data_IF_766038432789
#
_entry.id   IF_766038432789
#
_cell.length_a   1.000
_cell.length_b   1.000
_cell.length_c   1.000
_cell.angle_alpha   90.00
_cell.angle_beta   90.00
_cell.angle_gamma   90.00
#
_symmetry.space_group_name_H-M   'P 1'
#
loop_
_entity.id
_entity.type
_entity.pdbx_description
1 polymer ?
#
# COMPACT_ATOMS: atom_id res chain seq x y z
N UNK A 1 5.92 -14.50 23.62
CA UNK A 1 4.70 -14.12 24.18
C UNK A 1 4.80 -12.27 23.93
N UNK A 2 6.23 -11.59 23.78
CA UNK A 2 5.70 -9.74 24.08
C UNK A 2 5.51 -9.32 22.73
N UNK A 3 5.36 -9.59 21.77
CA UNK A 3 5.03 -8.47 19.89
C UNK A 3 3.65 -7.52 20.10
N UNK A 4 2.35 -9.11 20.72
CA UNK A 4 1.18 -8.84 20.34
C UNK A 4 0.76 -7.74 21.68
N UNK A 5 1.40 -7.79 22.67
CA UNK A 5 0.97 -6.63 23.79
C UNK A 5 1.18 -5.23 23.51
N UNK A 6 2.76 -5.12 22.83
CA UNK A 6 3.43 -3.90 22.46
C UNK A 6 2.22 -3.45 21.33
N UNK A 7 2.19 -4.49 19.84
CA UNK A 7 1.16 -4.43 18.57
C UNK A 7 -0.78 -3.57 18.57
N UNK A 8 -1.07 -3.99 20.10
CA UNK A 8 -2.33 -3.68 20.90
C UNK A 8 -2.51 -2.41 20.92
N UNK A 9 -1.42 -2.18 21.93
CA UNK A 9 -0.53 -0.81 22.66
C UNK A 9 -0.72 0.60 21.64
N UNK A 10 -0.27 0.08 20.49
CA UNK A 10 0.03 1.32 19.73
C UNK A 10 -0.96 1.79 18.81
N UNK A 11 -1.95 0.59 17.92
CA UNK A 11 -2.96 1.03 17.46
C UNK A 11 -4.14 1.59 18.77
N UNK A 12 -4.41 0.45 19.82
CA UNK A 12 -5.13 1.80 20.70
C UNK A 12 -4.96 3.17 21.03
N UNK A 13 -3.34 3.39 20.94
CA UNK A 13 -2.88 4.51 21.78
C UNK A 13 -3.01 5.54 20.35
N UNK A 14 -2.69 5.82 19.00
CA UNK A 14 -3.13 6.12 17.95
C UNK A 14 -4.63 6.87 17.31
N UNK A 15 -5.35 5.35 17.89
CA UNK A 15 -6.74 6.40 17.65
C UNK A 15 -7.44 6.86 19.45
N UNK A 16 -6.56 6.64 20.02
CA UNK A 16 -7.05 7.74 21.43
C UNK A 16 -6.77 8.73 21.20
N UNK A 17 -5.70 9.01 20.87
CA UNK A 17 -4.63 10.56 21.05
C UNK A 17 -5.51 11.30 19.84
N UNK A 18 -5.31 10.90 18.49
CA UNK A 18 -5.83 11.42 17.45
C UNK A 18 -7.00 11.02 17.16
N UNK A 19 -8.05 11.74 17.15
CA UNK A 19 -9.50 12.13 15.86
C UNK A 19 -9.28 12.13 14.13
N UNK A 20 -8.04 12.92 14.54
CA UNK A 20 -7.22 13.47 12.97
C UNK A 20 -6.47 12.64 12.53
N UNK A 21 -6.00 11.06 12.77
CA UNK A 21 -4.83 10.52 12.05
C UNK A 21 -5.37 8.92 12.51
N UNK A 22 -5.14 8.66 11.23
CA UNK A 22 -5.27 6.76 10.59
C UNK A 22 -4.12 5.88 11.06
N UNK A 23 -4.05 5.29 12.39
CA UNK A 23 -2.67 4.52 12.15
C UNK A 23 -2.96 3.21 10.88
N UNK A 24 -1.78 2.97 10.18
CA UNK A 24 -1.59 1.61 9.62
C UNK A 24 -0.17 1.06 10.07
N UNK A 25 -0.78 0.02 10.24
CA UNK A 25 0.91 -0.78 11.00
C UNK A 25 0.81 -1.90 9.57
N UNK A 26 2.53 -2.09 9.02
CA UNK A 26 2.48 -2.76 8.17
C UNK A 26 3.63 -3.76 8.70
N UNK A 27 3.84 -5.07 8.41
CA UNK A 27 4.46 -6.23 9.13
C UNK A 27 5.70 -6.20 7.92
N UNK A 28 7.28 -6.57 8.38
CA UNK A 28 8.08 -6.11 7.46
C UNK A 28 8.32 -7.27 6.58
N UNK A 29 7.16 -8.16 6.51
CA UNK A 29 7.75 -9.30 5.50
C UNK A 29 6.63 -9.42 4.48
N UNK A 30 5.83 -8.39 4.85
CA UNK A 30 4.23 -8.42 4.44
C UNK A 30 4.04 -7.87 2.74
N UNK A 31 3.64 -8.19 1.59
CA UNK A 31 3.13 -7.41 0.47
C UNK A 31 3.02 -6.00 0.52
N UNK A 32 2.34 -5.95 1.88
CA UNK A 32 2.04 -4.52 1.83
C UNK A 32 3.05 -3.35 2.05
N UNK A 33 4.20 -4.00 2.78
CA UNK A 33 5.49 -3.49 3.23
C UNK A 33 6.52 -3.33 1.94
N UNK A 34 6.22 -4.45 1.17
CA UNK A 34 6.68 -4.04 -0.38
C UNK A 34 6.40 -3.15 -1.36
N UNK A 35 5.25 -3.03 -1.00
CA UNK A 35 4.60 -1.24 -1.61
C UNK A 35 4.14 -0.26 -1.12
N UNK A 36 4.48 -0.34 -0.15
CA UNK A 36 4.92 0.63 1.22
C UNK A 36 6.51 1.24 -0.12
N UNK A 37 7.23 0.28 0.53
CA UNK A 37 8.87 0.68 0.31
C UNK A 37 9.10 0.47 -1.40
N UNK A 38 8.17 0.48 -2.52
CA UNK A 38 8.22 0.95 -3.33
C UNK A 38 7.93 2.25 -3.80
N UNK A 39 7.40 3.31 -2.64
CA UNK A 39 6.85 4.91 -2.34
C UNK A 39 7.74 5.39 -1.66
N UNK A 40 8.36 4.86 -0.40
CA UNK A 40 8.57 5.41 0.76
C UNK A 40 9.93 4.54 1.08
N UNK A 41 11.35 5.06 1.09
CA UNK A 41 12.55 4.48 1.82
C UNK A 41 12.36 3.69 3.17
N UNK A 42 12.08 3.04 2.88
CA UNK A 42 12.18 1.63 4.47
C UNK A 42 14.02 1.99 4.76
N UNK A 43 13.85 2.48 5.98
CA UNK A 43 15.17 2.93 6.63
C UNK A 43 15.49 1.48 7.35
N UNK A 44 15.22 1.64 8.48
CA UNK A 44 14.90 0.29 9.42
C UNK A 44 14.11 0.07 10.12
N UNK A 45 13.93 -1.62 10.82
CA UNK A 45 12.73 -1.70 11.28
C UNK A 45 12.94 -1.78 12.76
N UNK A 46 11.87 -1.67 13.96
CA UNK A 46 10.93 -0.83 14.05
C UNK A 46 10.81 1.12 13.41
N UNK A 47 9.80 0.89 12.31
CA UNK A 47 10.37 2.75 12.17
C UNK A 47 8.62 2.93 12.01
N UNK A 48 8.88 4.34 11.81
CA UNK A 48 7.13 5.03 12.29
C UNK A 48 7.32 5.95 10.90
N UNK A 49 6.49 6.14 10.22
CA UNK A 49 6.35 7.30 9.52
C UNK A 49 5.24 8.39 9.70
N UNK A 50 5.57 9.39 9.25
CA UNK A 50 4.25 10.45 9.70
C UNK A 50 4.15 10.89 8.14
N UNK A 51 2.97 10.62 7.87
CA UNK A 51 3.04 11.14 6.31
C UNK A 51 1.78 12.02 6.04
N UNK A 52 1.79 13.09 5.63
CA UNK A 52 0.47 14.34 5.01
C UNK A 52 -0.67 13.61 4.20
N UNK A 53 -1.45 14.70 4.45
CA UNK A 53 -2.60 14.45 3.47
C UNK A 53 -2.10 14.09 1.99
N UNK A 54 -1.25 14.95 1.73
CA UNK A 54 -0.98 15.30 0.38
C UNK A 54 -0.15 13.73 -0.09
N UNK A 55 0.50 12.63 0.43
CA UNK A 55 1.46 11.64 0.18
C UNK A 55 2.98 11.88 0.87
N UNK A 56 3.29 13.56 1.23
CA UNK A 56 4.61 13.95 2.18
C UNK A 56 5.05 12.98 3.37
N UNK A 57 6.24 12.46 3.13
CA UNK A 57 6.61 12.06 4.34
C UNK A 57 7.26 13.61 5.35
N UNK A 58 6.72 13.53 6.44
CA UNK A 58 6.31 14.80 7.11
C UNK A 58 7.64 14.45 8.44
N UNK A 59 7.87 13.41 8.61
CA UNK A 59 8.87 13.01 9.47
C UNK A 59 8.88 11.42 9.79
N UNK A 60 10.29 10.80 10.18
CA UNK A 60 10.26 9.56 10.52
C UNK A 60 10.93 9.39 11.84
N UNK A 61 10.52 8.37 12.53
CA UNK A 61 10.86 7.58 13.96
C UNK A 61 11.62 6.52 13.67
N UNK A 62 12.84 6.17 13.96
CA UNK A 62 13.39 4.99 13.68
C UNK A 62 13.39 4.36 15.25
N UNK A 63 13.33 2.96 15.47
CA UNK A 63 13.79 2.54 16.87
C UNK A 63 12.69 2.30 17.86
N UNK A 64 12.96 2.34 18.50
CA UNK A 64 11.33 1.97 19.53
C UNK A 64 11.32 3.77 20.23
N UNK A 65 9.69 3.70 20.45
CA UNK A 65 9.47 5.32 21.06
C UNK A 65 8.53 4.51 22.10
N UNK A 66 8.31 5.55 23.11
CA UNK A 66 7.85 5.47 24.76
C UNK A 66 6.51 6.05 23.55
N UNK A 67 5.04 5.90 24.58
CA UNK A 67 4.06 6.72 24.31
C UNK A 67 3.91 7.77 25.16
N UNK A 68 4.76 8.75 25.84
CA UNK A 68 4.29 9.88 26.03
C UNK A 68 5.18 10.72 25.13
N UNK A 69 6.62 10.31 24.55
CA UNK A 69 7.44 10.89 23.69
C UNK A 69 6.98 10.64 21.98
N UNK A 70 6.29 9.78 21.84
CA UNK A 70 5.48 9.43 20.93
C UNK A 70 4.20 10.86 20.07
N UNK A 71 3.59 10.91 21.62
CA UNK A 71 2.50 11.68 21.27
C UNK A 71 3.54 13.48 21.17
N UNK A 72 4.04 14.08 21.86
CA UNK A 72 4.98 14.86 22.19
C UNK A 72 5.59 15.02 20.65
N UNK A 73 6.28 14.02 19.93
CA UNK A 73 6.75 13.46 18.65
C UNK A 73 5.67 14.05 17.49
N UNK A 74 4.61 13.63 17.46
CA UNK A 74 3.41 14.23 16.42
C UNK A 74 2.60 15.43 16.80
N UNK A 75 2.80 16.26 17.99
CA UNK A 75 2.12 17.57 18.18
C UNK A 75 3.28 18.48 17.81
N UNK A 76 4.65 17.98 17.63
CA UNK A 76 6.03 18.97 17.47
C UNK A 76 6.07 18.88 15.48
N UNK A 77 5.67 17.63 15.20
CA UNK A 77 5.80 17.70 13.95
C UNK A 77 4.78 18.63 13.11
N UNK A 78 4.39 19.55 13.44
CA UNK A 78 3.64 20.54 12.64
C UNK A 78 1.89 20.32 12.53
N UNK A 79 1.30 19.57 13.30
CA UNK A 79 0.00 19.33 13.03
C UNK A 79 -0.29 19.95 14.23
N UNK A 80 -0.43 21.21 14.25
CA UNK A 80 -0.95 22.12 15.51
C UNK A 80 -2.74 22.31 14.88
N UNK A 81 -3.31 22.15 16.11
CA UNK A 81 -4.53 22.59 16.36
C UNK A 81 -4.79 24.03 15.26
N UNK A 82 -5.75 23.83 14.34
CA UNK A 82 -6.09 24.65 13.58
C UNK A 82 -6.90 26.06 14.49
N UNK A 83 -6.74 26.76 15.37
CA UNK A 83 -7.38 27.38 16.06
C UNK A 83 -6.38 28.42 15.54
N UNK A 84 -7.39 29.32 14.54
CA UNK A 84 -7.29 31.05 14.26
C UNK A 84 -6.53 31.55 15.68
N UNK A 85 -5.62 32.03 15.70
CA UNK A 85 -5.16 33.65 16.61
C UNK A 85 -3.42 34.12 16.28
N UNK A 86 -3.36 35.00 16.17
CA UNK A 86 -2.09 35.63 15.58
C UNK A 86 -0.90 35.72 16.82
N UNK A 87 0.32 35.34 16.62
CA UNK A 87 1.30 35.88 17.19
C UNK A 87 2.33 35.73 16.71
N UNK A 88 3.45 35.70 16.04
CA UNK A 88 4.88 36.76 15.81
C UNK A 88 5.73 35.28 16.72
N UNK A 89 7.03 35.28 15.17
CA UNK A 89 8.34 35.39 15.58
C UNK A 89 8.99 34.41 16.55
N UNK A 90 9.46 33.50 16.49
CA UNK A 90 11.15 33.46 16.30
C UNK A 90 12.19 32.39 16.01
N UNK A 91 12.95 32.55 14.65
CA UNK A 91 13.98 31.48 14.18
C UNK A 91 14.10 31.20 15.82
N UNK A 92 14.92 29.75 15.65
CA UNK A 92 15.98 29.60 16.34
C UNK A 92 16.86 28.26 15.74
N UNK A 93 17.97 28.43 14.86
CA UNK A 93 18.81 27.98 13.69
C UNK A 93 19.48 27.12 15.30
N UNK A 94 19.41 26.04 15.93
CA UNK A 94 20.67 25.44 16.34
C UNK A 94 21.77 24.95 15.90
N UNK A 95 22.73 25.26 15.14
CA UNK A 95 24.42 24.91 15.00
C UNK A 95 25.03 24.01 15.65
N UNK A 96 25.46 22.83 15.38
CA UNK A 96 26.14 21.86 16.03
C UNK A 96 26.96 21.28 15.21
N UNK A 97 28.48 22.18 15.09
CA UNK A 97 29.04 22.16 13.90
C UNK A 97 30.12 20.51 14.66
N UNK A 98 30.08 19.40 13.72
CA UNK A 98 31.70 18.99 13.71
C UNK A 98 32.58 18.24 12.90
N UNK A 99 33.05 19.14 12.24
CA UNK A 99 34.16 18.81 11.18
C UNK A 99 34.22 17.32 10.98
N UNK A 100 34.52 16.64 9.56
CA UNK A 100 35.79 16.35 9.01
C UNK A 100 35.65 15.99 7.37
N UNK A 101 36.54 16.38 6.52
CA UNK A 101 36.63 16.84 5.28
C UNK A 101 36.84 15.64 4.07
N UNK A 102 36.41 15.80 3.16
CA UNK A 102 37.05 15.23 1.92
C UNK A 102 36.27 15.74 1.10
N UNK A 103 36.73 16.63 0.07
CA UNK A 103 36.38 17.15 -1.82
C UNK A 103 36.80 15.69 -2.69
N UNK A 104 35.55 15.19 -3.48
CA UNK A 104 36.20 15.41 -4.62
C UNK A 104 35.02 15.53 -5.62
N UNK A 105 35.44 16.77 -6.50
CA UNK A 105 34.31 17.30 -7.59
C UNK A 105 34.68 16.68 -9.20
N UNK A 106 33.58 17.23 -9.81
CA UNK A 106 33.55 16.60 -11.58
C UNK A 106 32.93 15.29 -11.41
N UNK A 107 32.06 15.11 -12.87
CA UNK A 107 31.80 16.20 -14.05
C UNK A 107 30.35 15.26 -14.46
N UNK A 108 30.04 16.27 -15.51
CA UNK A 108 28.77 15.94 -16.25
C UNK A 108 29.06 14.93 -17.14
N UNK A 109 27.78 13.81 -17.49
CA UNK A 109 27.45 13.73 -18.64
C UNK A 109 26.49 13.15 -19.11
N UNK A 110 25.41 13.76 -20.13
CA UNK A 110 23.98 13.63 -20.69
C UNK A 110 24.14 12.33 -20.99
N UNK A 111 23.19 11.13 -20.85
CA UNK A 111 22.29 10.69 -21.65
C UNK A 111 20.77 10.28 -20.93
N UNK A 112 19.99 11.14 -21.70
CA UNK A 112 18.57 10.56 -22.07
C UNK A 112 18.67 9.59 -22.75
N UNK A 113 17.47 8.49 -22.19
CA UNK A 113 16.40 8.06 -23.05
C UNK A 113 15.42 8.60 -22.66
N UNK A 114 14.64 9.39 -23.73
CA UNK A 114 13.14 9.86 -24.08
C UNK A 114 12.61 8.73 -24.40
N UNK A 115 10.97 8.69 -23.79
CA UNK A 115 10.06 7.91 -24.58
C UNK A 115 9.76 6.53 -24.76
N UNK A 116 8.48 6.09 -23.35
CA UNK A 116 7.24 5.66 -23.86
C UNK A 116 6.36 5.01 -22.95
N UNK A 117 5.39 6.08 -22.34
CA UNK A 117 3.85 6.04 -22.26
C UNK A 117 3.73 5.04 -21.30
N UNK A 118 3.53 5.22 -19.89
CA UNK A 118 2.22 4.78 -19.70
C UNK A 118 1.12 5.48 -18.72
N UNK A 119 0.27 5.67 -19.57
CA UNK A 119 -1.32 6.18 -18.80
C UNK A 119 -1.45 7.74 -18.23
N UNK A 120 -1.59 8.50 -18.95
CA UNK A 120 -2.40 9.50 -18.61
C UNK A 120 -3.81 9.83 -17.61
N UNK A 121 -4.01 8.27 -17.42
CA UNK A 121 -5.65 7.95 -16.96
C UNK A 121 -5.73 8.59 -15.44
N UNK A 122 -4.54 8.45 -14.52
CA UNK A 122 -5.03 8.92 -13.19
C UNK A 122 -5.17 10.32 -12.76
N UNK A 123 -4.91 11.01 -13.66
CA UNK A 123 -5.16 12.66 -13.34
C UNK A 123 -6.37 12.86 -13.82
N UNK A 124 -6.91 12.30 -15.16
CA UNK A 124 -8.28 12.54 -15.88
C UNK A 124 -9.50 12.27 -14.55
N UNK A 125 -8.74 11.02 -14.01
CA UNK A 125 -10.19 10.97 -13.20
C UNK A 125 -10.98 12.07 -12.18
N UNK A 126 -9.69 13.34 -12.05
CA UNK A 126 -10.44 13.92 -10.90
C UNK A 126 -11.53 15.25 -11.25
N UNK A 127 -11.85 15.15 -12.48
CA UNK A 127 -12.16 16.25 -13.64
C UNK A 127 -13.72 16.17 -13.81
N UNK A 128 -14.41 14.71 -13.51
CA UNK A 128 -15.61 14.23 -13.51
C UNK A 128 -16.03 14.00 -12.37
N UNK A 129 -17.48 14.86 -12.53
CA UNK A 129 -18.27 15.07 -11.24
C UNK A 129 -18.45 13.62 -10.25
N UNK A 130 -18.69 13.75 -8.92
CA UNK A 130 -18.19 12.90 -7.82
C UNK A 130 -19.08 11.44 -8.27
N UNK A 131 -20.65 11.77 -8.81
CA UNK A 131 -21.52 10.97 -8.59
C UNK A 131 -21.50 10.14 -10.10
N UNK A 132 -20.86 10.38 -11.17
CA UNK A 132 -19.81 9.38 -12.34
C UNK A 132 -19.12 8.50 -12.15
N UNK A 133 -18.10 9.07 -11.27
CA UNK A 133 -17.13 8.22 -10.63
C UNK A 133 -17.75 7.01 -9.61
N UNK A 134 -18.82 7.48 -8.71
CA UNK A 134 -19.70 6.33 -8.09
C UNK A 134 -20.08 5.41 -9.00
N UNK A 135 -21.21 6.04 -9.96
CA UNK A 135 -21.52 5.16 -10.79
C UNK A 135 -21.36 4.14 -11.75
N UNK A 136 -19.70 4.56 -11.88
CA UNK A 136 -18.51 3.39 -12.68
C UNK A 136 -17.79 2.71 -12.42
N UNK A 137 -17.87 3.26 -10.25
CA UNK A 137 -17.21 2.34 -9.98
C UNK A 137 -18.70 0.91 -9.57
N UNK A 138 -19.63 1.23 -9.38
CA UNK A 138 -20.52 0.40 -9.07
C UNK A 138 -20.56 -0.47 -10.27
N UNK A 139 -20.77 0.06 -11.99
CA UNK A 139 -20.81 -0.64 -13.11
C UNK A 139 -19.91 -1.31 -12.53
N UNK A 140 -17.97 -1.61 -12.46
CA UNK A 140 -16.89 -2.23 -12.44
C UNK A 140 -17.26 -2.98 -11.40
N UNK A 141 -17.70 -3.31 -9.89
CA UNK A 141 -18.14 -4.25 -9.20
C UNK A 141 -18.80 -5.13 -10.06
N UNK A 142 -20.31 -4.83 -10.54
CA UNK A 142 -21.47 -5.60 -10.65
C UNK A 142 -21.12 -6.27 -11.74
N UNK A 143 -19.96 -5.85 -13.23
CA UNK A 143 -19.36 -6.34 -14.34
C UNK A 143 -18.62 -7.59 -13.80
N UNK A 144 -17.49 -7.05 -12.92
CA UNK A 144 -16.64 -8.17 -11.89
C UNK A 144 -17.36 -9.47 -11.27
N UNK A 145 -18.38 -9.25 -10.87
CA UNK A 145 -19.20 -10.27 -9.82
C UNK A 145 -19.83 -10.91 -10.99
N UNK A 146 -20.41 -10.61 -12.32
CA UNK A 146 -21.23 -11.16 -12.89
C UNK A 146 -19.86 -11.92 -13.94
N UNK A 147 -19.40 -11.63 -14.14
CA UNK A 147 -18.05 -12.50 -14.95
C UNK A 147 -17.55 -13.63 -14.05
N UNK A 148 -17.37 -13.38 -12.80
CA UNK A 148 -16.69 -14.75 -12.29
C UNK A 148 -18.04 -15.71 -12.17
N UNK A 149 -19.33 -15.58 -11.72
CA UNK A 149 -20.39 -16.11 -12.00
C UNK A 149 -20.35 -16.68 -13.17
N UNK A 150 -20.15 -16.88 -14.16
CA UNK A 150 -20.17 -17.36 -15.23
C UNK A 150 -18.94 -18.08 -15.73
N UNK A 151 -17.80 -17.57 -15.19
CA UNK A 151 -16.53 -18.89 -14.77
C UNK A 151 -16.97 -19.53 -14.30
N UNK A 152 -17.10 -19.47 -12.74
CA UNK A 152 -17.55 -21.04 -12.00
C UNK A 152 -18.60 -21.62 -12.97
N UNK A 153 -19.75 -21.20 -13.77
CA UNK A 153 -20.43 -21.89 -14.28
C UNK A 153 -20.21 -22.76 -15.41
N UNK A 154 -19.17 -21.91 -16.53
CA UNK A 154 -18.68 -22.59 -17.29
C UNK A 154 -17.50 -23.65 -16.92
N UNK A 155 -16.79 -23.43 -15.87
CA UNK A 155 -16.06 -24.45 -15.44
C UNK A 155 -16.60 -25.56 -14.89
N UNK A 156 -17.93 -25.57 -14.40
CA UNK A 156 -18.50 -26.63 -13.78
C UNK A 156 -19.30 -27.67 -14.86
N UNK A 157 -19.79 -26.63 -15.93
CA UNK A 157 -20.11 -27.50 -17.24
C UNK A 157 -19.25 -27.81 -17.76
N UNK A 158 -17.87 -27.89 -18.24
CA UNK A 158 -16.24 -28.26 -18.74
C UNK A 158 -16.36 -29.10 -18.22
N UNK A 159 -16.45 -29.04 -16.36
CA UNK A 159 -15.71 -30.56 -15.59
C UNK A 159 -16.46 -31.66 -16.13
N UNK A 160 -18.48 -31.68 -15.85
CA UNK A 160 -18.80 -32.36 -16.03
C UNK A 160 -18.38 -32.98 -17.93
N UNK A 161 -17.99 -32.41 -18.53
CA UNK A 161 -18.08 -32.96 -19.94
C UNK A 161 -16.77 -34.01 -19.98
N UNK A 162 -15.54 -33.52 -19.48
CA UNK A 162 -14.42 -33.79 -19.31
C UNK A 162 -14.57 -35.17 -18.16
N UNK A 163 -15.38 -35.60 -17.05
CA UNK A 163 -16.13 -36.85 -16.51
C UNK A 163 -16.68 -37.62 -17.40
N UNK A 164 -17.54 -36.95 -18.45
CA UNK A 164 -18.21 -37.80 -19.18
C UNK A 164 -17.20 -38.59 -20.07
N UNK A 165 -16.47 -37.76 -21.02
CA UNK A 165 -15.52 -38.08 -21.62
C UNK A 165 -14.42 -39.25 -21.33
N UNK A 166 -13.74 -39.31 -20.01
CA UNK A 166 -12.80 -40.36 -19.72
C UNK A 166 -13.91 -41.34 -19.37
N UNK A 167 -15.16 -41.08 -19.21
CA UNK A 167 -15.60 -42.51 -18.58
C UNK A 167 -15.85 -43.32 -20.08
N UNK A 168 -16.23 -42.52 -21.16
CA UNK A 168 -16.77 -43.09 -22.55
C UNK A 168 -15.44 -43.54 -23.02
N UNK A 169 -14.17 -43.02 -22.67
CA UNK A 169 -12.88 -43.41 -23.51
C UNK A 169 -12.27 -44.89 -22.62
N UNK A 170 -12.80 -44.57 -21.13
CA UNK A 170 -12.71 -45.79 -20.07
C UNK A 170 -13.73 -47.19 -20.60
N UNK A 171 -14.48 -46.87 -20.88
CA UNK A 171 -15.75 -47.82 -21.46
C UNK A 171 -15.31 -48.37 -23.07
N UNK A 172 -14.68 -47.43 -24.08
CA UNK A 172 -14.78 -48.13 -25.29
C UNK A 172 -13.21 -48.94 -25.10
N UNK A 173 -12.21 -48.28 -23.96
CA UNK A 173 -10.65 -49.56 -24.49
C UNK A 173 -11.53 -50.82 -23.52
N UNK A 174 -12.85 -51.15 -22.51
CA UNK A 174 -12.80 -52.43 -21.76
C UNK A 174 -13.51 -52.67 -22.96
N UNK A 175 -14.00 -52.66 -24.23
CA UNK A 175 -15.22 -53.40 -24.82
C UNK A 175 -14.04 -53.44 -25.92
N UNK A 176 -12.81 -52.65 -26.21
CA UNK A 176 -12.15 -53.29 -27.24
C UNK A 176 -11.25 -54.48 -27.01
N UNK A 177 -10.69 -54.76 -25.66
CA UNK A 177 -9.92 -55.29 -25.03
C UNK A 177 -10.86 -56.90 -24.61
N UNK A 178 -12.30 -56.69 -24.18
CA UNK A 178 -13.17 -57.96 -24.45
C UNK A 178 -13.24 -58.54 -25.71
N UNK A 179 -13.25 -57.78 -26.95
CA UNK A 179 -13.37 -58.21 -28.21
C UNK A 179 -12.44 -58.69 -29.22
N UNK A 180 -11.16 -58.11 -28.38
CA UNK A 180 -9.85 -59.43 -28.54
C UNK A 180 -9.62 -60.21 -27.68
N UNK A 181 -10.44 -60.68 -26.75
CA UNK A 181 -10.26 -61.86 -26.02
C UNK A 181 -10.94 -63.04 -26.41
#
# INVERSE_FOLDING_TARGET
MSLFVSLVRFRTLINRFTNNFSGLQLEASSYAAVQFSAVYAVLTVPCIYLIGSTGQVIDIKLGRIESKSLVDWIKKSGFGPVNNVNSTAASNISENELHDDTEQAFRSDMIEPSVSSMSETQIRSCERPLEERIERAYQLIQTQIQRKEEEISKKSVEAEIKRREVGKAMNEFKVKNLDLS
#
